data_IF_314576949964
#
_entry.id   IF_314576949964
#
_cell.length_a   1.000
_cell.length_b   1.000
_cell.length_c   1.000
_cell.angle_alpha   90.00
_cell.angle_beta   90.00
_cell.angle_gamma   90.00
#
_symmetry.space_group_name_H-M   'P 1'
#
loop_
_entity.id
_entity.type
_entity.pdbx_description
1 polymer ?
#
# COMPACT_ATOMS: atom_id res chain seq x y z
N UNK A 1 -12.62 -1.44 -3.34
CA UNK A 1 -11.54 -1.32 -2.68
C UNK A 1 -10.70 -2.36 -1.66
N UNK A 2 -11.53 -3.54 -1.67
CA UNK A 2 -11.17 -4.83 -1.27
C UNK A 2 -10.19 -4.91 -2.56
N UNK A 3 -10.46 -4.92 -3.53
CA UNK A 3 -9.34 -5.06 -4.69
C UNK A 3 -7.83 -4.13 -4.23
N UNK A 4 -8.38 -2.68 -3.89
CA UNK A 4 -7.04 -2.12 -3.49
C UNK A 4 -6.10 -2.39 -2.30
N UNK A 5 -7.04 -3.18 -1.48
CA UNK A 5 -6.05 -3.91 0.02
C UNK A 5 -5.48 -5.44 -0.71
N UNK A 6 -6.33 -5.68 -1.21
CA UNK A 6 -6.06 -7.13 -1.95
C UNK A 6 -4.47 -6.73 -2.90
N UNK A 7 -4.65 -5.85 -3.57
CA UNK A 7 -4.07 -5.49 -4.66
C UNK A 7 -2.52 -5.12 -3.81
N UNK A 8 -2.46 -4.20 -2.70
CA UNK A 8 -1.51 -3.83 -1.85
C UNK A 8 -0.58 -4.95 -1.37
N UNK A 9 -1.40 -5.55 -0.89
CA UNK A 9 -1.12 -7.06 -0.48
C UNK A 9 -0.27 -8.06 -1.08
N UNK A 10 -0.89 -7.93 -2.31
CA UNK A 10 -0.52 -8.60 -3.54
C UNK A 10 0.52 -8.30 -4.12
N UNK A 11 1.29 -7.24 -4.41
CA UNK A 11 2.44 -6.49 -4.63
C UNK A 11 3.31 -6.45 -3.59
N UNK A 12 3.07 -6.42 -2.23
CA UNK A 12 3.75 -6.35 -1.09
C UNK A 12 4.52 -7.48 -1.09
N UNK A 13 3.81 -8.79 -0.98
CA UNK A 13 4.20 -10.29 -1.71
C UNK A 13 5.00 -10.26 -2.98
N UNK A 14 4.81 -9.94 -3.93
CA UNK A 14 5.18 -10.09 -4.82
C UNK A 14 7.06 -9.55 -4.74
N UNK A 15 7.30 -8.24 -4.21
CA UNK A 15 8.34 -7.38 -3.71
C UNK A 15 9.05 -8.77 -3.03
N UNK A 16 8.82 -9.02 -2.04
CA UNK A 16 9.26 -10.17 -0.86
C UNK A 16 9.93 -11.81 -1.88
N UNK A 17 8.62 -11.91 -2.98
CA UNK A 17 9.13 -13.27 -3.68
C UNK A 17 10.08 -13.04 -4.82
N UNK A 18 10.66 -11.80 -5.30
CA UNK A 18 11.05 -11.76 -7.14
C UNK A 18 12.18 -12.70 -6.52
N UNK A 19 12.42 -13.33 -6.49
CA UNK A 19 13.90 -14.21 -6.21
C UNK A 19 13.41 -15.54 -7.72
N UNK A 20 11.92 -15.56 -8.33
CA UNK A 20 12.40 -16.66 -8.98
C UNK A 20 12.83 -16.54 -10.19
N UNK A 21 13.30 -17.83 -10.85
CA UNK A 21 14.08 -17.84 -12.19
C UNK A 21 13.17 -17.66 -13.29
N UNK A 22 11.62 -17.41 -13.19
CA UNK A 22 11.19 -17.31 -14.47
C UNK A 22 11.36 -15.98 -15.67
N UNK A 23 11.78 -15.19 -15.03
CA UNK A 23 12.79 -13.72 -15.56
C UNK A 23 13.69 -14.13 -16.16
N UNK A 24 13.86 -13.54 -17.57
CA UNK A 24 15.41 -13.47 -17.98
C UNK A 24 16.49 -13.29 -17.38
N UNK A 25 17.60 -13.71 -17.15
CA UNK A 25 18.53 -12.92 -16.54
C UNK A 25 19.02 -11.33 -16.81
N UNK A 26 18.47 -10.88 -18.32
CA UNK A 26 18.97 -9.54 -17.93
C UNK A 26 17.74 -8.85 -17.62
N UNK A 27 16.53 -9.40 -17.50
CA UNK A 27 15.36 -8.46 -17.01
C UNK A 27 15.55 -7.94 -15.33
N UNK A 28 15.67 -9.26 -14.68
CA UNK A 28 16.04 -9.65 -13.68
C UNK A 28 17.32 -8.93 -13.02
N UNK A 29 18.28 -8.88 -13.80
CA UNK A 29 19.19 -7.81 -13.64
C UNK A 29 19.34 -6.00 -13.89
N UNK A 30 17.98 -6.10 -14.36
CA UNK A 30 18.21 -4.75 -14.93
C UNK A 30 17.15 -4.35 -13.59
N UNK A 31 16.25 -5.04 -13.55
CA UNK A 31 14.94 -4.99 -12.39
C UNK A 31 15.77 -4.51 -10.84
N UNK A 32 17.20 -5.54 -11.06
CA UNK A 32 17.34 -5.92 -9.24
C UNK A 32 18.24 -4.34 -9.17
N UNK A 33 18.52 -3.85 -10.12
CA UNK A 33 19.98 -2.97 -10.25
C UNK A 33 19.67 -2.03 -10.15
N UNK A 34 18.21 -1.26 -10.98
CA UNK A 34 17.89 0.19 -10.87
C UNK A 34 16.94 0.39 -10.64
N UNK A 35 17.10 1.29 -9.53
CA UNK A 35 16.00 1.46 -8.49
C UNK A 35 14.69 1.85 -9.23
N UNK A 36 15.61 3.35 -9.92
CA UNK A 36 14.50 3.80 -10.67
C UNK A 36 13.41 2.81 -11.71
N UNK A 37 14.15 2.54 -11.86
CA UNK A 37 12.92 1.26 -12.58
C UNK A 37 12.04 0.24 -12.58
N UNK A 38 12.81 -0.24 -10.92
CA UNK A 38 11.52 -0.82 -9.52
C UNK A 38 10.33 0.09 -9.36
N UNK A 39 10.69 1.32 -9.66
CA UNK A 39 9.80 2.32 -8.84
C UNK A 39 9.00 2.87 -9.64
N UNK A 40 9.15 2.94 -11.38
CA UNK A 40 8.35 3.50 -12.48
C UNK A 40 7.39 2.29 -12.17
N UNK A 41 8.17 1.06 -12.58
CA UNK A 41 7.21 -0.29 -12.52
C UNK A 41 6.50 -0.27 -11.68
N UNK A 42 6.27 -0.38 -10.21
CA UNK A 42 5.71 -0.17 -9.43
C UNK A 42 4.55 0.81 -9.74
N UNK A 43 5.05 2.39 -10.00
CA UNK A 43 3.94 3.27 -9.85
C UNK A 43 3.07 2.76 -10.92
N UNK A 44 3.66 2.40 -12.73
CA UNK A 44 2.50 1.81 -13.66
C UNK A 44 2.10 1.01 -13.10
N UNK A 45 2.48 -0.28 -12.36
CA UNK A 45 1.55 -1.13 -11.58
C UNK A 45 0.47 -0.80 -11.30
N UNK A 46 0.70 -0.21 -10.15
CA UNK A 46 -0.66 0.81 -8.79
C UNK A 46 -1.35 1.32 -9.91
N UNK A 47 -0.72 2.57 -10.78
CA UNK A 47 -2.05 3.14 -11.64
C UNK A 47 -3.12 1.99 -12.39
N UNK A 48 -2.35 1.42 -12.94
CA UNK A 48 -3.29 0.30 -14.12
C UNK A 48 -3.83 -0.55 -13.17
N UNK A 49 -3.40 -0.86 -12.04
CA UNK A 49 -4.68 -1.82 -11.06
C UNK A 49 -6.11 -0.77 -10.45
N UNK A 50 -5.76 0.11 -9.90
CA UNK A 50 -6.88 1.42 -9.93
C UNK A 50 -7.38 1.52 -11.35
N UNK A 51 -7.26 1.57 -12.42
CA UNK A 51 -7.83 2.21 -13.79
C UNK A 51 -8.76 1.06 -13.80
N UNK A 52 -8.42 -0.39 -12.99
CA UNK A 52 -9.32 -1.73 -13.60
C UNK A 52 -10.79 -1.52 -12.76
N UNK A 53 -11.07 -0.29 -12.11
CA UNK A 53 -11.75 -0.33 -10.84
C UNK A 53 -12.72 0.81 -11.62
N UNK A 54 -14.12 0.11 -12.71
CA UNK A 54 -14.57 1.16 -13.57
C UNK A 54 -15.57 2.54 -12.98
N UNK A 55 -15.72 2.35 -11.52
CA UNK A 55 -16.45 3.06 -10.47
C UNK A 55 -15.70 4.72 -10.60
N UNK A 56 -13.95 4.86 -10.35
CA UNK A 56 -13.82 6.05 -10.22
C UNK A 56 -13.06 6.70 -12.04
N UNK A 57 -13.02 7.88 -11.70
CA UNK A 57 -12.76 9.11 -13.16
C UNK A 57 -11.11 8.92 -12.81
N UNK A 58 -10.63 9.21 -14.31
CA UNK A 58 -9.12 8.97 -14.60
C UNK A 58 -8.14 9.75 -13.83
N UNK A 59 -8.83 10.99 -13.33
CA UNK A 59 -8.49 11.98 -13.13
C UNK A 59 -7.91 11.85 -11.28
N UNK A 60 -9.16 11.12 -10.94
CA UNK A 60 -8.91 10.34 -9.76
C UNK A 60 -8.25 9.57 -9.32
N UNK A 61 -8.02 8.43 -10.38
CA UNK A 61 -6.96 6.99 -10.22
C UNK A 61 -5.82 7.55 -10.38
N UNK A 62 -5.07 8.70 -10.92
CA UNK A 62 -4.15 9.30 -11.14
C UNK A 62 -3.52 9.85 -9.76
N UNK A 63 -4.33 10.47 -9.09
CA UNK A 63 -4.30 11.44 -7.86
C UNK A 63 -4.16 10.21 -6.77
N UNK A 64 -4.91 9.09 -6.71
CA UNK A 64 -5.07 8.06 -5.91
C UNK A 64 -3.65 7.14 -5.82
N UNK A 65 -3.36 7.19 -7.34
CA UNK A 65 -1.91 6.49 -7.87
C UNK A 65 -0.83 6.73 -7.27
N UNK A 66 -0.63 8.48 -7.47
CA UNK A 66 0.50 9.38 -6.60
C UNK A 66 0.23 9.00 -5.47
N UNK A 67 -0.47 9.18 -4.91
CA UNK A 67 -0.72 9.43 -3.31
C UNK A 67 -0.54 7.96 -2.62
N UNK A 68 -0.47 6.61 -3.19
CA UNK A 68 -0.49 5.46 -2.61
C UNK A 68 1.65 5.20 -3.23
N UNK A 69 1.69 5.52 -4.35
CA UNK A 69 2.85 5.32 -4.81
C UNK A 69 4.05 6.29 -3.50
N UNK A 70 3.61 7.61 -3.40
CA UNK A 70 4.48 8.26 -2.36
C UNK A 70 4.36 7.16 -0.47
N UNK A 71 2.88 6.58 -0.44
CA UNK A 71 2.81 5.97 0.89
C UNK A 71 4.10 5.15 0.51
N UNK A 72 3.87 3.99 -0.89
CA UNK A 72 4.65 2.96 -0.84
C UNK A 72 6.49 3.02 -0.61
N UNK A 73 6.77 4.44 -1.19
CA UNK A 73 7.76 4.55 -0.96
C UNK A 73 8.68 4.75 0.21
N UNK A 74 7.94 5.69 1.15
CA UNK A 74 8.28 5.68 2.76
C UNK A 74 8.14 4.15 3.14
N UNK A 75 6.97 3.16 2.78
CA UNK A 75 6.67 1.67 3.41
C UNK A 75 7.79 1.36 3.42
N UNK A 76 8.78 0.80 1.72
CA UNK A 76 10.00 0.19 1.50
C UNK A 76 11.35 0.69 2.74
N UNK A 77 11.16 2.02 3.24
CA UNK A 77 12.12 1.80 4.21
C UNK A 77 12.01 1.43 5.74
N UNK A 78 10.94 1.10 5.87
CA UNK A 78 10.17 0.62 7.29
C UNK A 78 11.29 -0.63 7.41
N UNK A 79 11.22 -0.42 8.54
CA UNK A 79 11.88 -1.73 9.75
C UNK A 79 10.84 -2.86 9.65
N UNK A 80 11.52 -4.32 9.47
CA UNK A 80 10.62 -5.43 9.79
C UNK A 80 9.31 -5.28 10.80
N UNK A 81 9.93 -4.58 11.29
CA UNK A 81 8.27 -4.43 12.90
C UNK A 81 7.34 -3.94 12.25
N UNK A 82 8.03 -2.34 11.73
CA UNK A 82 7.12 -1.73 10.99
C UNK A 82 6.07 -1.97 9.88
N UNK A 83 6.96 -2.70 9.19
CA UNK A 83 6.09 -3.38 8.19
C UNK A 83 5.03 -4.59 8.52
N UNK A 84 5.57 -5.26 9.55
CA UNK A 84 4.61 -6.53 10.07
C UNK A 84 3.45 -5.60 10.92
N UNK A 85 4.06 -4.78 11.66
CA UNK A 85 2.32 -3.97 11.98
C UNK A 85 1.66 -3.89 11.00
N UNK A 86 2.22 -3.19 9.86
CA UNK A 86 1.34 -3.15 8.90
C UNK A 86 0.65 -4.15 8.42
N UNK A 87 1.07 -4.88 8.32
CA UNK A 87 0.93 -6.16 6.96
C UNK A 87 -0.55 -6.88 8.41
N UNK A 88 -0.20 -6.49 9.29
CA UNK A 88 -1.38 -7.23 10.45
C UNK A 88 -2.76 -6.22 10.51
N UNK A 89 -2.10 -4.75 10.38
CA UNK A 89 -3.43 -4.08 10.29
C UNK A 89 -4.32 -4.16 9.04
N UNK A 90 -3.32 -4.88 7.45
CA UNK A 90 -4.11 -5.01 6.44
C UNK A 90 -4.61 -5.91 6.49
N UNK A 91 -3.94 -6.96 7.07
CA UNK A 91 -4.99 -8.42 6.96
C UNK A 91 -6.05 -8.38 8.32
N UNK A 92 -6.11 -7.87 9.37
CA UNK A 92 -7.39 -7.56 10.22
C UNK A 92 -8.28 -6.53 9.62
N UNK A 93 -8.25 -5.89 8.53
CA UNK A 93 -8.60 -5.11 7.32
C UNK A 93 -9.39 -5.85 6.28
N UNK A 94 -8.75 -6.43 5.63
CA UNK A 94 -9.11 -7.47 4.88
C UNK A 94 -10.39 -8.50 5.72
N UNK A 95 -9.82 -9.08 6.52
CA UNK A 95 -11.04 -9.80 7.50
C UNK A 95 -12.10 -8.97 7.60
N UNK A 96 -12.23 -8.24 8.20
CA UNK A 96 -13.19 -7.29 8.84
C UNK A 96 -14.16 -7.03 7.35
N UNK A 97 -13.72 -6.71 6.62
CA UNK A 97 -13.70 -6.77 4.87
C UNK A 97 -14.78 -7.86 4.50
N UNK A 98 -14.00 -8.78 4.45
CA UNK A 98 -14.68 -10.04 4.16
C UNK A 98 -15.66 -10.72 4.80
N UNK A 99 -15.71 -10.56 6.03
CA UNK A 99 -17.10 -10.64 6.68
C UNK A 99 -17.67 -10.16 6.49
N UNK A 100 -17.38 -8.84 6.80
CA UNK A 100 -18.74 -7.70 6.55
C UNK A 100 -20.08 -8.04 5.23
N UNK A 101 -19.29 -8.30 4.17
CA UNK A 101 -20.17 -8.31 2.92
C UNK A 101 -20.68 -9.83 2.58
N UNK A 102 -20.60 -10.69 3.81
CA UNK A 102 -21.23 -12.00 3.54
C UNK A 102 -22.39 -12.14 4.49
N UNK A 103 -22.82 -11.23 5.71
CA UNK A 103 -24.21 -10.95 6.53
C UNK A 103 -24.89 -10.42 5.68
N UNK A 104 -24.85 -9.24 4.26
CA UNK A 104 -25.67 -8.56 3.71
C UNK A 104 -25.96 -8.76 2.60
N UNK A 105 -25.78 -10.25 2.35
CA UNK A 105 -26.35 -10.53 0.66
C UNK A 105 -27.72 -11.21 0.51
N UNK A 106 -28.10 -10.80 2.02
CA UNK A 106 -29.77 -11.21 2.17
C UNK A 106 -30.60 -10.16 1.83
N UNK A 107 -31.76 -10.70 1.01
CA UNK A 107 -32.76 -9.72 0.22
C UNK A 107 -33.21 -9.09 0.89
N UNK A 108 -33.79 -9.36 2.43
CA UNK A 108 -34.88 -8.81 3.00
C UNK A 108 -34.49 -7.83 4.14
N UNK A 109 -33.35 -7.43 3.73
CA UNK A 109 -32.98 -6.40 4.84
C UNK A 109 -33.13 -5.00 4.20
N UNK A 110 -33.67 -4.41 5.58
CA UNK A 110 -34.44 -2.83 5.16
C UNK A 110 -33.73 -2.09 4.88
N UNK A 111 -33.78 -0.95 4.01
CA UNK A 111 -32.94 0.13 3.03
C UNK A 111 -32.36 0.33 4.52
N UNK A 112 -33.16 1.09 5.19
CA UNK A 112 -32.68 2.42 5.83
C UNK A 112 -31.14 1.46 6.88
N UNK A 113 -31.38 -0.23 6.86
CA UNK A 113 -30.20 -0.84 7.78
C UNK A 113 -29.28 -0.79 6.79
N UNK A 114 -29.21 -0.95 5.48
CA UNK A 114 -28.07 -0.66 4.64
C UNK A 114 -27.40 0.47 4.51
N UNK A 115 -28.21 1.66 4.70
CA UNK A 115 -27.60 2.73 4.68
C UNK A 115 -26.73 3.56 6.12
N UNK A 116 -27.28 3.15 6.97
CA UNK A 116 -26.45 2.98 8.27
C UNK A 116 -25.78 1.91 8.14
N UNK A 117 -25.47 0.96 7.69
CA UNK A 117 -24.04 0.40 7.28
C UNK A 117 -23.04 0.63 6.48
N UNK A 118 -23.63 1.16 5.13
CA UNK A 118 -22.48 1.78 4.22
C UNK A 118 -21.84 3.17 4.97
N UNK A 119 -22.18 4.00 5.89
CA UNK A 119 -21.54 4.97 6.99
C UNK A 119 -21.00 4.88 7.72
N UNK A 120 -21.15 3.22 8.26
CA UNK A 120 -20.42 2.92 9.39
C UNK A 120 -19.26 2.49 8.51
N UNK A 121 -19.03 1.80 7.54
CA UNK A 121 -18.15 1.04 6.64
C UNK A 121 -17.38 2.08 6.20
N UNK A 122 -18.24 2.42 5.65
CA UNK A 122 -17.23 4.34 5.03
C UNK A 122 -16.14 4.95 6.14
N UNK A 123 -16.27 5.55 7.49
CA UNK A 123 -16.08 5.69 9.00
C UNK A 123 -15.05 4.37 9.12
N UNK A 124 -15.26 3.17 9.02
CA UNK A 124 -14.24 2.21 9.26
C UNK A 124 -13.04 2.62 8.43
N UNK A 125 -13.07 2.55 7.32
CA UNK A 125 -12.24 2.23 6.32
C UNK A 125 -11.26 3.98 6.53
N UNK A 126 -11.65 4.92 6.56
CA UNK A 126 -11.40 6.20 6.91
C UNK A 126 -10.51 6.09 7.96
N UNK A 127 -10.83 5.32 9.21
CA UNK A 127 -9.88 4.95 10.16
C UNK A 127 -8.80 4.20 9.84
N UNK A 128 -8.77 3.30 9.11
CA UNK A 128 -7.95 2.00 8.80
C UNK A 128 -6.72 2.82 7.76
N UNK A 129 -6.98 3.71 6.93
CA UNK A 129 -6.35 4.35 5.92
C UNK A 129 -5.32 5.23 7.35
N UNK A 130 -6.20 6.40 7.67
CA UNK A 130 -5.54 7.30 8.74
C UNK A 130 -4.42 6.20 9.65
N UNK A 131 -4.87 5.26 9.92
CA UNK A 131 -3.83 4.65 10.67
C UNK A 131 -3.00 3.79 10.13
N UNK A 132 -3.06 3.37 8.94
CA UNK A 132 -1.59 2.66 7.73
C UNK A 132 -0.78 4.22 7.97
N UNK A 133 -1.07 5.42 7.83
CA UNK A 133 -0.53 6.94 7.05
C UNK A 133 0.56 6.90 8.15
N UNK A 134 -0.36 7.02 9.52
CA UNK A 134 0.19 7.18 10.76
C UNK A 134 1.82 6.29 10.92
N UNK A 135 1.21 5.08 10.63
CA UNK A 135 2.46 4.10 11.19
C UNK A 135 3.36 4.05 9.71
N UNK A 136 2.90 4.43 8.80
CA UNK A 136 3.97 4.91 7.83
C UNK A 136 4.86 6.05 7.96
N UNK A 137 4.65 7.28 8.55
CA UNK A 137 5.03 8.43 8.78
C UNK A 137 5.87 8.06 9.83
N UNK A 138 5.58 7.61 10.92
CA UNK A 138 5.95 7.77 12.37
C UNK A 138 7.22 6.58 11.73
N UNK A 139 7.35 5.25 11.11
CA UNK A 139 8.36 4.33 10.97
C UNK A 139 9.13 4.96 10.17
N UNK A 140 8.84 6.00 9.23
CA UNK A 140 9.71 6.84 8.21
C UNK A 140 10.59 7.69 9.41
N UNK A 141 9.98 8.43 9.71
CA UNK A 141 10.68 9.29 10.77
C UNK A 141 11.77 8.64 11.91
N UNK A 142 11.18 6.99 12.38
CA UNK A 142 12.02 6.69 13.27
C UNK A 142 13.46 6.19 12.41
N UNK A 143 13.11 5.86 11.22
CA UNK A 143 14.21 5.14 10.54
C UNK A 143 15.31 6.19 10.33
N UNK A 144 14.38 7.48 9.61
CA UNK A 144 15.51 8.30 9.35
C UNK A 144 16.09 9.60 10.80
N UNK A 145 15.68 9.34 12.04
CA UNK A 145 16.06 9.48 13.16
C UNK A 145 17.59 8.85 13.14
N UNK A 146 17.28 7.25 13.02
CA UNK A 146 18.50 6.26 13.47
C UNK A 146 19.45 6.51 12.55
N UNK A 147 18.84 6.64 10.89
CA UNK A 147 20.51 6.61 9.65
C UNK A 147 21.06 8.43 10.35
N UNK A 148 20.14 9.48 10.51
CA UNK A 148 21.02 10.60 10.92
C UNK A 148 22.39 10.52 12.11
N UNK A 149 22.23 9.50 13.18
CA UNK A 149 22.56 8.95 14.08
C UNK A 149 23.82 8.74 13.96
N UNK A 150 23.81 7.09 12.71
CA UNK A 150 24.46 6.42 11.80
C UNK A 150 25.77 7.21 11.26
N UNK A 151 25.28 8.34 10.22
CA UNK A 151 25.84 8.90 9.18
C UNK A 151 26.24 10.27 9.69
N UNK A 152 26.30 10.58 11.11
CA UNK A 152 26.96 11.56 11.90
C UNK A 152 26.78 12.91 10.93
N UNK A 153 26.18 13.12 10.19
CA UNK A 153 25.69 14.34 9.85
C UNK A 153 26.12 14.72 8.62
N UNK A 154 26.62 13.66 7.93
CA UNK A 154 26.38 13.97 6.33
C UNK A 154 25.12 13.45 5.70
N UNK A 155 23.77 12.96 6.46
CA UNK A 155 22.80 13.04 5.80
C UNK A 155 22.42 13.37 4.90
N UNK A 156 22.24 12.62 3.58
CA UNK A 156 21.46 13.55 2.68
C UNK A 156 19.81 12.92 2.44
N UNK A 157 18.97 13.50 2.42
CA UNK A 157 17.71 13.25 2.59
C UNK A 157 17.31 12.87 1.37
N UNK A 158 17.99 13.68 -0.04
CA UNK A 158 17.46 13.32 -1.65
C UNK A 158 17.75 12.10 -1.72
N UNK A 159 19.22 11.38 -1.29
CA UNK A 159 19.63 10.19 -1.45
C UNK A 159 18.45 9.13 -1.08
N UNK A 160 18.60 9.20 0.40
CA UNK A 160 17.49 8.42 1.01
C UNK A 160 16.13 7.61 0.30
N UNK A 161 15.64 9.06 -0.58
CA UNK A 161 14.08 8.99 -1.31
C UNK A 161 14.37 7.79 -2.51
N UNK A 162 15.80 8.32 -3.46
CA UNK A 162 16.25 7.53 -4.62
C UNK A 162 17.36 6.60 -4.33
N UNK A 163 17.79 6.73 -3.23
CA UNK A 163 18.68 5.11 -3.21
C UNK A 163 18.09 4.27 -1.98
#
# INVERSE_FOLDING_TARGET
>A
MKEIIILFFVFYLYNIISQNKTISHQMTNIMSNNRLFQHVMTFIMLFVLLSLNKKTSLTNDIMISVFLYILYVLSTKLDLHWTLLMLALLFGAYIYYTYDDLDYDDKNIDEYIKKQHSQKQELYKKYIIGAIIIIVISGTLFYNNRKIQQYGGNYDFYKYIVC
#
